data_IF_197695205628
#
_entry.id   IF_197695205628
#
_cell.length_a   1.000
_cell.length_b   1.000
_cell.length_c   1.000
_cell.angle_alpha   90.00
_cell.angle_beta   90.00
_cell.angle_gamma   90.00
#
_symmetry.space_group_name_H-M   'P 1'
#
loop_
_entity.id
_entity.type
_entity.pdbx_description
1 polymer ?
#
# COMPACT_ATOMS: atom_id res chain seq x y z
N UNK A 1 -7.09 -3.74 -16.06
CA UNK A 1 -6.58 -2.17 -16.24
C UNK A 1 -5.87 -2.46 -14.57
N UNK A 2 -5.87 -3.41 -14.06
CA UNK A 2 -4.65 -4.39 -13.18
C UNK A 2 -3.14 -4.08 -13.67
N UNK A 3 -3.13 -4.46 -15.01
CA UNK A 3 -1.70 -4.59 -15.58
C UNK A 3 -1.19 -3.03 -15.75
N UNK A 4 -1.88 -1.77 -15.58
CA UNK A 4 -1.00 -0.69 -15.49
C UNK A 4 -0.39 0.22 -14.54
N UNK A 5 -1.07 -0.51 -12.83
CA UNK A 5 -0.22 0.29 -11.74
C UNK A 5 1.25 -0.46 -11.21
N UNK A 6 0.46 -1.72 -11.21
CA UNK A 6 1.77 -2.94 -11.02
C UNK A 6 2.73 -2.39 -11.83
N UNK A 7 3.15 -2.43 -13.33
CA UNK A 7 3.34 -2.18 -14.81
C UNK A 7 4.46 -0.87 -14.40
N UNK A 8 4.12 0.53 -14.34
CA UNK A 8 4.30 1.72 -14.38
C UNK A 8 5.46 2.25 -13.43
N UNK A 9 4.98 1.81 -11.99
CA UNK A 9 5.64 2.31 -10.95
C UNK A 9 6.92 0.58 -10.71
N UNK A 10 6.06 -0.53 -10.14
CA UNK A 10 7.16 -1.69 -10.33
C UNK A 10 7.87 -2.27 -10.83
N UNK A 11 7.36 -2.37 -12.04
CA UNK A 11 8.62 -2.76 -13.30
C UNK A 11 9.56 -2.78 -13.62
N UNK A 12 9.35 -1.51 -13.59
CA UNK A 12 10.81 -0.92 -13.73
C UNK A 12 11.83 -1.04 -13.06
N UNK A 13 11.96 -1.57 -11.46
CA UNK A 13 13.16 -1.96 -10.80
C UNK A 13 13.27 -3.38 -10.70
N UNK A 14 12.34 -4.15 -11.44
CA UNK A 14 12.89 -5.91 -11.35
C UNK A 14 13.03 -6.25 -12.33
N UNK A 15 14.51 -6.35 -12.81
CA UNK A 15 15.35 -6.93 -13.81
C UNK A 15 15.77 -8.44 -13.29
N UNK A 16 16.13 -9.61 -13.98
CA UNK A 16 16.25 -11.16 -12.83
C UNK A 16 18.09 -10.65 -12.96
N UNK A 17 18.54 -10.82 -11.89
CA UNK A 17 19.78 -11.16 -12.26
C UNK A 17 20.58 -11.45 -11.13
N UNK A 18 20.27 -12.99 -10.90
CA UNK A 18 21.35 -13.95 -10.54
C UNK A 18 20.40 -15.45 -10.37
N UNK A 19 21.42 -16.89 -10.95
CA UNK A 19 21.68 -17.76 -10.41
C UNK A 19 22.31 -17.95 -9.51
N UNK A 20 22.15 -18.01 -8.34
CA UNK A 20 22.72 -18.75 -6.90
C UNK A 20 22.68 -20.49 -6.74
N UNK A 21 23.74 -21.09 -7.10
CA UNK A 21 24.17 -22.22 -6.74
C UNK A 21 24.25 -21.80 -5.05
N UNK A 22 23.73 -23.41 -4.64
CA UNK A 22 24.17 -23.83 -3.00
C UNK A 22 25.41 -23.77 -2.17
N UNK A 23 25.74 -23.31 -1.54
CA UNK A 23 26.62 -23.30 -0.46
C UNK A 23 26.89 -24.65 0.09
N UNK A 24 27.47 -25.30 0.56
CA UNK A 24 27.88 -26.66 1.28
C UNK A 24 27.96 -26.10 2.47
N UNK A 25 27.81 -26.96 3.64
CA UNK A 25 27.64 -26.95 4.82
C UNK A 25 28.57 -27.09 5.22
N UNK A 26 29.65 -25.74 6.57
CA UNK A 26 30.48 -26.36 7.54
C UNK A 26 29.98 -25.58 8.95
N UNK A 27 29.63 -26.72 9.76
CA UNK A 27 29.39 -26.00 11.28
C UNK A 27 30.76 -25.38 12.02
N UNK A 28 30.59 -24.17 12.62
CA UNK A 28 31.39 -24.12 13.60
C UNK A 28 30.19 -23.86 14.66
N UNK A 29 31.18 -24.13 15.90
CA UNK A 29 30.14 -24.84 16.68
C UNK A 29 30.60 -23.48 18.16
N UNK A 30 29.67 -23.32 19.00
CA UNK A 30 29.35 -22.76 20.14
C UNK A 30 29.92 -21.49 20.51
N UNK A 31 28.50 -20.60 21.23
CA UNK A 31 28.91 -19.92 22.46
C UNK A 31 29.08 -18.17 21.85
N UNK A 32 28.09 -17.76 21.88
CA UNK A 32 27.51 -16.55 22.54
C UNK A 32 25.86 -16.27 22.34
N UNK A 33 25.16 -15.75 23.55
CA UNK A 33 23.50 -15.36 23.38
C UNK A 33 23.34 -14.41 22.47
N UNK A 34 23.18 -14.52 21.56
CA UNK A 34 22.68 -13.37 20.74
C UNK A 34 21.71 -13.37 19.87
N UNK A 35 21.05 -14.33 20.22
CA UNK A 35 19.50 -14.01 19.65
C UNK A 35 18.75 -13.40 19.97
N UNK A 36 19.29 -12.15 20.26
CA UNK A 36 18.39 -10.62 19.96
C UNK A 36 17.57 -11.60 18.62
N UNK A 37 15.73 -12.01 19.17
CA UNK A 37 14.71 -12.05 18.22
C UNK A 37 14.82 -11.18 17.46
N UNK A 38 15.54 -11.43 15.89
CA UNK A 38 15.68 -10.57 15.11
C UNK A 38 14.11 -10.32 14.69
N UNK A 39 12.98 -9.77 15.14
CA UNK A 39 11.64 -9.44 14.79
C UNK A 39 11.68 -9.21 13.55
N UNK A 40 11.60 -9.89 12.05
CA UNK A 40 11.66 -9.53 10.64
C UNK A 40 10.58 -8.87 10.55
N UNK A 41 9.45 -8.81 11.28
CA UNK A 41 8.30 -8.04 10.95
C UNK A 41 8.47 -6.35 10.90
N UNK A 42 9.70 -6.51 12.14
CA UNK A 42 9.60 -4.26 12.26
C UNK A 42 10.95 -4.11 10.92
N UNK A 43 11.62 -4.70 10.29
CA UNK A 43 12.13 -4.68 9.65
C UNK A 43 11.36 -4.24 7.89
N UNK A 44 9.81 -4.57 7.88
CA UNK A 44 9.12 -4.60 6.76
C UNK A 44 8.72 -3.53 6.18
N UNK A 45 8.57 -2.89 5.20
CA UNK A 45 7.63 -1.88 4.29
C UNK A 45 6.90 -2.17 4.11
N UNK A 46 6.15 -1.11 4.28
CA UNK A 46 4.52 -0.91 4.29
C UNK A 46 4.27 0.14 3.10
N UNK A 47 4.37 -0.35 1.89
CA UNK A 47 3.55 0.48 0.36
C UNK A 47 2.15 0.51 0.29
N UNK A 48 1.58 1.67 0.30
CA UNK A 48 0.84 2.37 0.30
C UNK A 48 0.78 2.76 -1.46
N UNK A 49 -0.40 3.28 -1.89
CA UNK A 49 -1.08 4.23 -3.35
C UNK A 49 -2.52 4.18 -2.90
N UNK A 50 -2.91 5.52 -2.93
CA UNK A 50 -4.08 6.29 -2.70
C UNK A 50 -4.51 6.83 -3.99
N UNK A 51 -6.03 6.84 -4.54
CA UNK A 51 -6.26 7.31 -5.10
C UNK A 51 -7.50 8.45 -4.40
N UNK A 52 -7.37 9.73 -5.13
CA UNK A 52 -8.22 10.97 -4.12
C UNK A 52 -9.08 11.68 -4.95
N UNK A 53 -9.69 12.40 -4.92
CA UNK A 53 -10.85 13.52 -5.81
C UNK A 53 -9.75 14.30 -5.89
N UNK A 54 -8.86 14.55 -5.17
CA UNK A 54 -8.28 15.71 -5.19
C UNK A 54 -7.08 15.82 -4.19
N UNK A 55 -6.10 16.98 -4.38
CA UNK A 55 -4.85 16.93 -3.76
C UNK A 55 -5.37 17.88 -2.42
N UNK A 56 -6.26 18.49 -2.30
CA UNK A 56 -6.10 19.14 -1.19
C UNK A 56 -6.64 18.30 0.36
N UNK A 57 -6.22 18.07 1.43
CA UNK A 57 -6.64 17.07 2.18
C UNK A 57 -7.83 18.05 3.09
N UNK A 58 -8.37 18.77 3.06
CA UNK A 58 -9.85 19.63 3.70
C UNK A 58 -10.66 19.70 3.34
N UNK A 59 -10.58 19.30 1.63
CA UNK A 59 -11.68 19.30 0.82
C UNK A 59 -12.06 17.58 0.17
N UNK A 60 -10.58 17.25 -0.60
CA UNK A 60 -10.74 16.26 -1.04
C UNK A 60 -11.00 14.58 -0.06
N UNK A 61 -11.06 13.58 -0.63
CA UNK A 61 -11.62 12.68 -0.06
C UNK A 61 -10.82 10.98 -0.82
N UNK A 62 -10.94 10.08 -0.67
CA UNK A 62 -10.01 8.88 -0.15
C UNK A 62 -11.01 8.35 -1.32
N UNK A 63 -10.40 8.00 -2.62
CA UNK A 63 -11.13 7.01 -3.55
C UNK A 63 -11.35 5.72 -3.49
N UNK A 64 -9.69 4.90 -3.41
CA UNK A 64 -9.28 3.76 -3.41
C UNK A 64 -8.10 3.89 -2.56
N UNK A 65 -7.79 2.75 -2.22
CA UNK A 65 -6.37 2.36 -1.05
C UNK A 65 -6.06 0.98 -1.14
N UNK A 66 -4.65 0.79 -2.03
CA UNK A 66 -4.07 -0.43 -2.12
C UNK A 66 -2.76 -0.58 -1.18
N UNK A 67 -2.41 -1.86 -0.59
CA UNK A 67 -1.36 -1.81 0.42
C UNK A 67 -0.20 -3.15 -0.31
N UNK A 68 0.89 -3.45 -0.14
CA UNK A 68 1.60 -4.84 -0.02
C UNK A 68 2.51 -4.58 1.10
N UNK A 69 3.33 -5.52 1.44
CA UNK A 69 4.23 -5.73 2.56
C UNK A 69 5.27 -5.87 1.96
N UNK A 70 6.35 -5.61 1.92
CA UNK A 70 8.01 -6.11 1.69
C UNK A 70 8.93 -6.35 2.39
N UNK A 71 9.76 -7.11 2.42
CA UNK A 71 11.25 -7.28 3.08
C UNK A 71 11.97 -5.91 2.87
N UNK A 72 12.92 -5.92 3.31
CA UNK A 72 13.94 -4.64 2.98
C UNK A 72 14.66 -4.80 1.62
N UNK A 73 14.42 -6.25 0.79
CA UNK A 73 15.08 -6.52 -0.10
C UNK A 73 13.96 -6.18 -1.78
N UNK A 74 13.15 -5.73 -0.89
CA UNK A 74 12.21 -5.63 -1.89
C UNK A 74 11.11 -6.73 -1.93
N UNK A 75 10.98 -7.97 -1.80
CA UNK A 75 10.32 -9.03 -2.05
C UNK A 75 9.24 -8.83 -1.09
N UNK A 76 7.77 -9.58 -2.14
CA UNK A 76 6.92 -9.41 -1.98
C UNK A 76 6.68 -10.09 -0.53
N UNK A 77 6.32 -9.73 0.55
CA UNK A 77 5.98 -10.79 1.91
C UNK A 77 4.52 -10.95 1.67
N UNK A 78 3.47 -10.31 1.44
CA UNK A 78 1.96 -9.93 1.02
C UNK A 78 1.53 -8.94 0.22
N UNK A 79 0.52 -9.53 -0.27
CA UNK A 79 -0.33 -8.84 -1.53
C UNK A 79 -1.70 -8.61 -0.46
N UNK A 80 -1.93 -6.90 0.03
CA UNK A 80 -3.02 -6.82 0.63
C UNK A 80 -4.07 -6.32 0.03
N UNK A 81 -5.32 -5.77 0.92
CA UNK A 81 -6.34 -5.74 0.16
C UNK A 81 -6.53 -4.04 -0.98
N UNK A 82 -6.70 -4.21 -1.86
CA UNK A 82 -7.39 -2.90 -3.06
C UNK A 82 -8.91 -2.70 -2.55
N UNK A 83 -8.97 -1.21 -2.42
CA UNK A 83 -9.99 -1.07 -2.03
C UNK A 83 -10.82 0.23 -2.08
N UNK A 84 -12.04 -0.01 -3.62
CA UNK A 84 -12.88 0.96 -3.59
C UNK A 84 -14.14 1.57 -3.11
N UNK A 85 -13.53 2.87 -1.93
CA UNK A 85 -14.72 3.44 -1.50
C UNK A 85 -15.95 4.02 -1.96
N UNK A 86 -16.97 3.89 -1.11
CA UNK A 86 -18.16 4.20 -2.04
C UNK A 86 -18.06 5.87 -1.50
N UNK A 87 -18.72 6.63 -2.37
CA UNK A 87 -18.96 7.78 -2.84
C UNK A 87 -20.36 8.70 -3.39
N UNK A 88 -20.72 9.46 -2.60
CA UNK A 88 -21.94 10.30 -3.23
C UNK A 88 -21.46 10.76 -4.37
N UNK A 89 -22.74 10.62 -5.53
CA UNK A 89 -22.21 11.28 -6.60
C UNK A 89 -22.15 12.75 -7.02
N UNK A 90 -22.66 13.37 -5.79
CA UNK A 90 -22.09 14.97 -5.55
C UNK A 90 -20.72 14.80 -5.30
N UNK A 91 -20.01 14.17 -4.42
CA UNK A 91 -18.69 14.52 -3.94
C UNK A 91 -18.02 13.75 -5.25
N UNK A 92 -18.50 12.91 -5.96
CA UNK A 92 -17.22 12.77 -7.38
C UNK A 92 -17.65 13.53 -8.22
N UNK A 93 -18.87 14.33 -8.67
CA UNK A 93 -18.69 15.55 -9.45
C UNK A 93 -18.30 16.69 -8.86
N UNK A 94 -18.17 16.86 -8.03
CA UNK A 94 -17.16 18.26 -7.59
C UNK A 94 -15.42 17.87 -7.43
N UNK A 95 -15.34 17.04 -8.51
CA UNK A 95 -13.81 16.91 -8.79
C UNK A 95 -13.56 17.73 -9.32
N UNK A 96 -12.27 18.08 -9.16
CA UNK A 96 -11.65 19.44 -10.66
C UNK A 96 -11.49 18.58 -12.01
N UNK A 97 -11.56 19.27 -13.02
CA UNK A 97 -11.53 18.77 -14.55
C UNK A 97 -10.95 17.22 -14.72
N UNK A 98 -9.30 17.67 -14.06
CA UNK A 98 -8.33 16.36 -14.36
C UNK A 98 -8.75 15.50 -13.87
N UNK A 99 -8.93 15.34 -12.54
CA UNK A 99 -9.60 14.18 -11.68
C UNK A 99 -10.77 13.22 -12.51
N UNK A 100 -11.64 14.43 -12.47
CA UNK A 100 -12.88 14.03 -13.73
C UNK A 100 -12.63 12.72 -14.31
N UNK A 101 -11.73 13.65 -15.82
CA UNK A 101 -11.15 13.23 -16.95
C UNK A 101 -10.16 11.40 -16.51
N UNK A 102 -9.58 11.55 -15.43
CA UNK A 102 -8.56 10.43 -15.05
C UNK A 102 -9.53 9.48 -14.45
N UNK A 103 -10.04 9.52 -13.65
CA UNK A 103 -10.71 8.25 -13.10
C UNK A 103 -12.13 8.35 -13.66
N UNK A 104 -12.64 8.93 -14.56
CA UNK A 104 -13.56 8.34 -15.48
C UNK A 104 -12.92 7.80 -16.71
N UNK A 105 -11.68 7.71 -16.78
CA UNK A 105 -10.98 6.84 -18.03
C UNK A 105 -10.31 5.75 -17.31
N UNK A 106 -10.12 5.86 -15.88
CA UNK A 106 -9.75 4.35 -15.41
C UNK A 106 -11.41 3.56 -14.78
N UNK A 107 -12.16 4.07 -14.67
CA UNK A 107 -13.59 3.59 -14.46
C UNK A 107 -13.65 3.39 -12.98
N UNK A 108 -12.76 4.33 -12.19
CA UNK A 108 -12.56 4.52 -10.95
C UNK A 108 -14.25 5.22 -10.27
N UNK A 109 -14.55 6.19 -10.89
CA UNK A 109 -15.09 7.16 -10.37
C UNK A 109 -17.20 6.35 -10.61
N UNK A 110 -16.94 5.08 -11.28
CA UNK A 110 -18.31 4.45 -11.54
C UNK A 110 -18.63 3.26 -10.49
N UNK A 111 -16.82 2.71 -10.08
CA UNK A 111 -16.29 1.83 -9.06
C UNK A 111 -16.47 2.59 -7.86
N UNK A 112 -16.56 3.90 -7.68
CA UNK A 112 -16.40 4.51 -6.20
C UNK A 112 -18.70 4.38 -6.26
N UNK A 113 -19.23 4.83 -7.26
CA UNK A 113 -20.83 5.12 -7.25
C UNK A 113 -21.24 2.93 -6.83
N UNK A 114 -20.82 2.25 -7.72
CA UNK A 114 -21.26 0.55 -6.78
C UNK A 114 -20.58 0.41 -5.78
N UNK A 115 -19.64 0.71 -5.04
CA UNK A 115 -19.16 0.39 -4.02
C UNK A 115 -20.05 0.60 -2.73
N UNK A 116 -19.71 -0.59 -1.76
CA UNK A 116 -20.67 -0.87 -0.63
C UNK A 116 -20.35 -0.32 0.36
N UNK A 117 -18.44 -0.32 -0.02
CA UNK A 117 -17.31 0.07 1.32
C UNK A 117 -17.15 1.53 1.88
N UNK A 118 -17.41 1.41 2.98
CA UNK A 118 -17.16 2.86 3.51
C UNK A 118 -15.50 2.98 4.13
N UNK A 119 -15.34 4.03 4.25
CA UNK A 119 -14.08 4.39 4.30
C UNK A 119 -13.60 3.86 5.58
N UNK A 120 -14.55 3.39 6.57
CA UNK A 120 -14.11 2.76 7.94
C UNK A 120 -13.96 1.51 7.99
N UNK A 121 -14.43 0.88 7.25
CA UNK A 121 -14.12 -0.69 6.49
C UNK A 121 -13.46 -0.67 5.61
N UNK A 122 -12.78 0.34 5.53
CA UNK A 122 -11.52 0.46 4.47
C UNK A 122 -10.35 0.36 5.18
N UNK A 123 -10.37 1.05 6.19
CA UNK A 123 -9.38 1.39 7.50
C UNK A 123 -9.32 -0.17 7.80
N UNK A 124 -10.13 -0.41 8.74
CA UNK A 124 -10.94 -1.61 9.33
C UNK A 124 -9.39 -2.85 8.42
N UNK A 125 -9.57 -2.86 7.33
CA UNK A 125 -9.07 -3.81 6.43
C UNK A 125 -7.82 -3.89 5.95
N UNK A 126 -7.39 -2.74 5.46
CA UNK A 126 -5.94 -2.26 5.63
C UNK A 126 -5.16 -2.59 6.98
N UNK A 127 -6.15 -2.64 8.79
CA UNK A 127 -5.54 -2.53 9.49
C UNK A 127 -5.81 -4.36 10.16
N UNK A 128 -6.38 -4.41 9.66
CA UNK A 128 -6.81 -6.01 10.09
C UNK A 128 -5.32 -6.98 8.84
N UNK A 129 -5.22 -6.34 7.76
CA UNK A 129 -3.75 -6.85 6.94
C UNK A 129 -2.80 -6.40 7.48
N UNK A 130 -2.42 -5.43 7.92
CA UNK A 130 -1.20 -5.03 8.82
C UNK A 130 -0.86 -5.52 9.87
N UNK A 131 -1.83 -5.75 11.01
CA UNK A 131 -1.38 -6.40 12.28
C UNK A 131 -0.91 -7.77 11.64
N UNK A 132 -1.06 -8.82 10.65
CA UNK A 132 -0.86 -9.67 10.89
C UNK A 132 1.02 -9.70 10.39
N UNK A 133 1.39 -8.55 9.18
CA UNK A 133 1.91 -8.63 8.76
C UNK A 133 3.33 -7.64 9.08
N UNK A 134 3.01 -6.66 9.97
CA UNK A 134 4.58 -5.81 10.48
C UNK A 134 4.50 -5.63 11.87
N UNK A 135 5.44 -4.63 12.63
CA UNK A 135 5.36 -4.91 14.15
C UNK A 135 4.95 -3.46 13.96
N UNK A 136 3.52 -3.20 15.10
CA UNK A 136 3.21 -1.90 14.79
C UNK A 136 4.19 -0.91 15.66
N UNK A 137 4.20 0.30 14.83
CA UNK A 137 5.05 1.78 15.17
C UNK A 137 6.84 1.44 14.16
N UNK A 138 6.77 -0.13 13.64
CA UNK A 138 7.88 0.07 12.98
C UNK A 138 8.39 -0.03 11.74
N UNK A 139 7.50 0.11 10.96
CA UNK A 139 7.44 -0.11 9.42
C UNK A 139 7.35 1.32 8.83
N UNK A 140 8.26 1.45 8.14
CA UNK A 140 8.10 2.44 7.49
C UNK A 140 7.31 2.65 6.62
N UNK A 141 6.41 4.26 6.08
CA UNK A 141 5.59 3.82 4.97
C UNK A 141 6.06 4.39 3.90
N UNK A 142 6.21 3.30 2.32
CA UNK A 142 6.68 3.77 1.56
C UNK A 142 5.78 3.48 -0.14
N UNK A 143 6.36 4.21 -1.06
CA UNK A 143 5.57 4.44 -2.39
C UNK A 143 5.99 5.46 -3.12
N UNK A 144 5.56 5.74 -3.90
CA UNK A 144 6.01 6.87 -5.24
C UNK A 144 5.35 8.48 -4.53
N UNK A 145 6.13 9.38 -3.68
CA UNK A 145 5.92 11.07 -3.40
C UNK A 145 4.28 10.34 -2.58
N UNK A 146 4.48 9.58 -1.45
CA UNK A 146 3.67 8.98 -0.35
C UNK A 146 3.49 9.75 0.96
N UNK A 147 4.39 11.55 0.78
CA UNK A 147 4.21 11.90 1.32
C UNK A 147 2.63 13.04 1.49
N UNK A 148 2.20 12.91 0.55
CA UNK A 148 0.96 13.03 -0.26
C UNK A 148 -0.59 12.16 0.45
N UNK A 149 -0.12 10.78 0.19
CA UNK A 149 -0.99 9.49 0.81
C UNK A 149 -1.01 9.87 2.48
N UNK A 150 -0.02 9.94 2.89
CA UNK A 150 0.21 9.70 4.52
C UNK A 150 -0.42 11.42 5.09
N UNK A 151 -0.30 12.08 4.77
CA UNK A 151 -1.70 13.54 4.77
C UNK A 151 -3.15 12.87 4.80
N UNK A 152 -3.13 12.42 3.52
CA UNK A 152 -5.07 11.79 3.48
C UNK A 152 -4.84 10.56 4.67
N UNK A 153 -3.85 9.57 5.24
CA UNK A 153 -4.37 7.98 6.16
C UNK A 153 -3.66 9.25 7.57
N UNK A 154 -3.32 10.40 7.73
CA UNK A 154 -3.20 10.72 9.28
C UNK A 154 -5.00 11.45 9.38
N UNK A 155 -5.51 11.86 8.46
CA UNK A 155 -6.71 12.83 9.28
C UNK A 155 -8.00 11.58 8.53
N UNK A 156 -7.95 10.84 7.90
CA UNK A 156 -9.06 9.76 7.21
C UNK A 156 -8.66 8.86 7.94
N UNK A 157 -7.69 8.03 7.91
CA UNK A 157 -7.46 6.32 8.83
C UNK A 157 -6.86 6.81 9.78
N UNK A 158 -6.70 7.13 10.63
CA UNK A 158 -5.89 7.28 11.81
C UNK A 158 -5.30 6.20 12.99
N UNK A 159 -6.27 4.86 12.69
CA UNK A 159 -5.97 4.00 13.57
C UNK A 159 -4.69 2.70 13.18
#
# INVERSE_FOLDING_TARGET
MFEHIIRRSFSQLIKPIFKMRPLSNKQCSNAFSTAKLFDLRAERLVWIDMEMTGLNVDQDNIMEVACIVTDTDLNIVAEGPEIVINHAKETLENMHEWCVKQHGKTGLTEACLKSQTSLEQAEDSIMDFLRAHVTPHCSPLAGNSVYMDRFFLIKYMPK
#
